data_IF_962279257271
#
_entry.id   IF_962279257271
#
_cell.length_a   1.000
_cell.length_b   1.000
_cell.length_c   1.000
_cell.angle_alpha   90.00
_cell.angle_beta   90.00
_cell.angle_gamma   90.00
#
_symmetry.space_group_name_H-M   'P 1'
#
loop_
_entity.id
_entity.type
_entity.pdbx_description
1 polymer ?
#
# COMPACT_ATOMS: atom_id res chain seq x y z
N UNK A 1 7.06 11.41 -27.95
CA UNK A 1 5.83 11.26 -27.46
C UNK A 1 5.63 11.57 -25.89
N UNK A 2 5.95 12.47 -25.46
CA UNK A 2 6.23 13.00 -24.18
C UNK A 2 5.48 13.88 -23.79
N UNK A 3 3.52 14.58 -24.42
CA UNK A 3 2.75 15.18 -24.27
C UNK A 3 1.37 14.84 -23.90
N UNK A 4 1.47 13.26 -23.78
CA UNK A 4 0.27 12.95 -23.32
C UNK A 4 0.11 12.67 -21.90
N UNK A 5 1.32 12.51 -20.87
CA UNK A 5 0.99 12.00 -20.37
C UNK A 5 1.16 12.81 -19.16
N UNK A 6 1.92 13.98 -19.51
CA UNK A 6 1.43 15.12 -18.40
C UNK A 6 0.08 15.97 -18.62
N UNK A 7 -0.52 15.97 -19.66
CA UNK A 7 -1.72 16.03 -19.42
C UNK A 7 -2.67 14.98 -18.93
N UNK A 8 -2.55 13.73 -18.60
CA UNK A 8 -3.05 12.76 -18.32
C UNK A 8 -3.09 13.03 -16.78
N UNK A 9 -1.90 13.46 -16.17
CA UNK A 9 -1.24 13.45 -14.96
C UNK A 9 -2.57 14.93 -14.09
N UNK A 10 -2.46 16.31 -15.03
CA UNK A 10 -3.02 17.28 -14.22
C UNK A 10 -4.45 17.24 -14.64
N UNK A 11 -5.08 16.01 -15.82
CA UNK A 11 -6.29 16.15 -15.40
C UNK A 11 -6.90 15.10 -14.41
N UNK A 12 -5.85 14.41 -13.98
CA UNK A 12 -6.67 12.78 -12.73
C UNK A 12 -5.90 13.77 -11.56
N UNK A 13 -5.15 14.96 -11.20
CA UNK A 13 -5.14 16.02 -10.45
C UNK A 13 -6.26 16.98 -10.56
N UNK A 14 -6.88 17.01 -10.77
CA UNK A 14 -7.93 17.99 -11.33
C UNK A 14 -8.90 17.17 -10.31
N UNK A 15 -9.38 15.73 -11.06
CA UNK A 15 -10.44 15.11 -10.58
C UNK A 15 -10.48 14.83 -9.09
N UNK A 16 -8.96 14.07 -8.47
CA UNK A 16 -8.96 14.23 -7.11
C UNK A 16 -9.24 15.19 -6.14
N UNK A 17 -8.85 16.64 -6.71
CA UNK A 17 -9.55 17.64 -6.12
C UNK A 17 -10.39 18.23 -5.79
N UNK A 18 -11.18 17.85 -6.94
CA UNK A 18 -12.63 17.58 -6.64
C UNK A 18 -13.31 16.90 -6.26
N UNK A 19 -13.09 15.35 -6.17
CA UNK A 19 -13.39 14.35 -5.90
C UNK A 19 -13.46 14.46 -4.14
N UNK A 20 -12.40 15.24 -3.64
CA UNK A 20 -11.90 15.03 -2.33
C UNK A 20 -13.13 16.12 -1.25
N UNK A 21 -13.26 17.23 -2.11
CA UNK A 21 -14.19 18.39 -1.78
C UNK A 21 -15.70 17.84 -1.88
N UNK A 22 -16.28 16.64 -2.32
CA UNK A 22 -17.48 16.22 -2.43
C UNK A 22 -17.78 15.52 -1.03
N UNK A 23 -16.79 14.83 -0.33
CA UNK A 23 -17.22 13.66 0.36
C UNK A 23 -17.25 14.63 1.97
N UNK A 24 -16.59 15.80 1.78
CA UNK A 24 -16.33 16.57 3.34
C UNK A 24 -17.59 17.13 3.13
N UNK A 25 -18.49 17.86 2.20
CA UNK A 25 -19.58 18.32 1.89
C UNK A 25 -20.81 18.03 2.73
N UNK A 26 -20.81 16.58 3.01
CA UNK A 26 -21.98 15.95 4.17
C UNK A 26 -22.19 15.69 5.15
N UNK A 27 -22.06 17.18 5.86
CA UNK A 27 -22.15 17.20 7.54
C UNK A 27 -22.68 18.71 7.79
N UNK A 28 -24.05 18.59 7.37
CA UNK A 28 -24.51 20.25 8.23
C UNK A 28 -25.78 19.56 8.91
N UNK A 29 -25.91 19.42 10.08
CA UNK A 29 -27.30 19.49 10.86
C UNK A 29 -27.53 19.41 11.97
N UNK A 30 -28.12 20.97 12.56
CA UNK A 30 -28.30 20.44 13.95
C UNK A 30 -26.85 21.35 15.34
N UNK A 31 -26.93 22.13 15.38
CA UNK A 31 -27.44 22.52 16.39
C UNK A 31 -27.15 24.01 16.72
N UNK A 32 -28.68 24.91 17.13
CA UNK A 32 -29.18 26.36 17.82
C UNK A 32 -29.32 26.01 19.08
N UNK A 33 -28.94 26.70 20.12
CA UNK A 33 -29.30 27.21 21.28
C UNK A 33 -28.49 27.02 22.68
N UNK A 34 -27.98 28.34 23.32
CA UNK A 34 -27.96 27.80 24.82
C UNK A 34 -26.64 28.60 25.00
N UNK A 35 -26.43 30.31 25.26
CA UNK A 35 -25.58 30.56 25.34
C UNK A 35 -24.86 30.92 26.64
N UNK A 36 -24.00 31.18 27.11
CA UNK A 36 -23.31 32.05 27.98
C UNK A 36 -22.19 32.73 28.29
N UNK A 37 -21.28 34.08 28.07
CA UNK A 37 -20.58 34.32 28.45
C UNK A 37 -18.82 34.23 28.13
N UNK A 38 -18.39 34.46 27.52
CA UNK A 38 -16.85 34.33 27.59
C UNK A 38 -15.69 35.85 26.39
N UNK A 39 -15.03 36.09 27.02
CA UNK A 39 -14.79 37.48 26.47
C UNK A 39 -14.26 37.71 25.09
N UNK A 40 -14.59 38.58 24.73
CA UNK A 40 -14.63 39.48 23.26
C UNK A 40 -13.39 38.80 22.03
N UNK A 41 -13.72 38.13 21.07
CA UNK A 41 -12.54 37.91 19.58
C UNK A 41 -12.41 38.71 19.48
N UNK A 42 -10.68 38.87 19.41
CA UNK A 42 -10.04 39.25 18.39
C UNK A 42 -9.79 38.69 17.08
N UNK A 43 -11.19 39.28 16.33
CA UNK A 43 -11.38 39.16 14.88
C UNK A 43 -10.15 40.19 14.16
N UNK A 44 -9.34 39.15 13.63
CA UNK A 44 -8.59 39.77 12.76
C UNK A 44 -9.36 38.73 11.55
N UNK A 45 -9.96 39.80 10.45
CA UNK A 45 -10.84 39.51 9.50
C UNK A 45 -10.05 38.74 8.13
N UNK A 46 -9.40 37.15 8.49
CA UNK A 46 -8.96 36.36 7.51
C UNK A 46 -10.33 36.32 6.20
N UNK A 47 -10.13 37.09 5.39
CA UNK A 47 -11.22 37.12 4.67
C UNK A 47 -11.38 36.34 3.21
N UNK A 48 -10.98 34.71 4.64
CA UNK A 48 -11.05 33.52 3.14
C UNK A 48 -12.38 32.67 3.88
N UNK A 49 -13.14 32.57 2.80
CA UNK A 49 -14.26 31.33 3.32
C UNK A 49 -13.83 29.76 4.17
N UNK A 50 -14.61 29.96 4.85
CA UNK A 50 -14.47 28.62 5.65
C UNK A 50 -14.75 27.42 4.84
N UNK A 51 -14.08 26.22 5.13
CA UNK A 51 -14.34 25.64 4.69
C UNK A 51 -13.93 24.86 3.10
N UNK A 52 -12.83 25.40 2.85
CA UNK A 52 -11.88 25.19 2.07
C UNK A 52 -10.78 24.75 2.22
N UNK A 53 -10.14 23.65 0.91
CA UNK A 53 -9.19 22.78 1.78
C UNK A 53 -7.53 23.20 1.17
N UNK A 54 -7.28 23.52 2.35
CA UNK A 54 -5.54 23.86 2.08
C UNK A 54 -4.25 23.17 2.13
N UNK A 55 -3.57 22.87 1.89
CA UNK A 55 -2.23 22.15 1.94
C UNK A 55 -1.10 23.23 2.74
N UNK A 56 -1.01 22.78 3.80
CA UNK A 56 0.08 23.41 4.59
C UNK A 56 1.43 22.81 4.94
N UNK A 57 2.32 23.35 4.79
CA UNK A 57 3.60 22.74 5.01
C UNK A 57 3.96 23.02 6.72
N UNK A 58 4.70 22.12 7.58
CA UNK A 58 4.86 22.38 8.85
C UNK A 58 6.26 22.18 8.84
N UNK A 59 7.28 22.73 8.74
CA UNK A 59 8.68 22.80 8.90
C UNK A 59 9.74 21.62 9.98
N UNK A 60 10.43 21.15 9.76
CA UNK A 60 10.87 20.50 10.95
C UNK A 60 11.34 21.45 11.99
N UNK A 61 11.03 20.82 13.50
CA UNK A 61 11.61 21.41 14.75
C UNK A 61 10.74 22.87 14.86
N UNK A 62 9.41 23.42 13.98
CA UNK A 62 8.68 24.16 14.04
C UNK A 62 8.20 23.88 15.64
N UNK A 63 8.21 24.91 16.55
CA UNK A 63 7.67 25.45 17.58
C UNK A 63 6.26 25.43 17.51
N UNK A 64 5.33 25.29 18.28
CA UNK A 64 3.53 25.23 18.23
C UNK A 64 3.19 26.73 17.91
N UNK A 65 3.96 27.86 18.39
CA UNK A 65 3.66 28.99 17.91
C UNK A 65 3.99 29.54 16.45
N UNK A 66 5.22 29.06 16.26
CA UNK A 66 5.23 28.90 14.85
C UNK A 66 4.40 28.24 13.77
N UNK A 67 3.84 27.24 13.82
CA UNK A 67 2.54 26.13 13.55
C UNK A 67 1.32 26.73 13.38
N UNK A 68 1.60 27.68 14.56
CA UNK A 68 -0.04 28.48 14.72
C UNK A 68 0.30 29.99 13.92
N UNK A 69 1.49 30.61 13.44
CA UNK A 69 1.38 31.56 12.78
C UNK A 69 1.29 31.22 11.31
N UNK A 70 1.67 30.18 11.01
CA UNK A 70 1.87 29.64 9.42
C UNK A 70 -0.24 28.84 9.36
N UNK A 71 -0.41 28.45 10.11
CA UNK A 71 -1.78 28.25 10.48
C UNK A 71 -3.07 29.48 10.44
N UNK A 72 -2.38 30.59 10.84
CA UNK A 72 -3.64 31.75 10.87
C UNK A 72 -2.79 32.15 9.88
N UNK A 73 -1.54 32.52 8.91
CA UNK A 73 -1.67 33.49 7.65
C UNK A 73 -2.16 32.69 6.48
N UNK A 74 -2.41 31.10 6.53
CA UNK A 74 -3.13 30.71 5.41
C UNK A 74 -4.84 30.22 6.27
N UNK A 75 -5.21 30.95 7.12
CA UNK A 75 -6.32 31.34 7.32
C UNK A 75 -7.34 30.11 7.94
N UNK A 76 -6.31 29.00 8.21
CA UNK A 76 -7.18 27.71 8.93
C UNK A 76 -7.58 28.22 9.92
N UNK A 77 -6.94 28.67 11.19
CA UNK A 77 -7.10 29.04 12.16
C UNK A 77 -7.20 30.61 12.38
N UNK A 78 -7.91 31.17 13.20
CA UNK A 78 -8.51 32.46 13.75
C UNK A 78 -7.44 32.91 14.13
N UNK A 79 -6.79 32.40 14.97
CA UNK A 79 -5.50 32.89 16.29
C UNK A 79 -4.67 32.18 16.34
N UNK A 80 -3.56 32.46 16.28
CA UNK A 80 -1.87 31.40 16.19
C UNK A 80 -2.04 31.98 18.23
N UNK A 81 -2.27 32.28 18.71
CA UNK A 81 -1.84 32.18 20.24
C UNK A 81 -3.26 31.29 20.89
N UNK A 82 -4.24 31.35 20.39
CA UNK A 82 -5.40 29.97 20.21
C UNK A 82 -4.99 28.39 20.17
N UNK A 83 -4.28 28.79 19.39
CA UNK A 83 -3.23 27.12 18.70
C UNK A 83 -2.49 26.83 19.42
N UNK A 84 -1.41 27.93 19.97
CA UNK A 84 -0.16 27.67 21.10
C UNK A 84 -0.86 27.30 22.27
N UNK A 85 -1.71 27.99 22.82
CA UNK A 85 -2.48 27.61 24.07
C UNK A 85 -2.85 25.66 23.95
N UNK A 86 -4.08 25.43 22.86
CA UNK A 86 -4.54 24.30 22.93
C UNK A 86 -3.59 23.54 22.16
N UNK A 87 -2.25 23.26 21.87
CA UNK A 87 -1.24 22.64 22.18
C UNK A 87 -0.97 22.18 23.10
N UNK A 88 -0.24 23.45 23.90
CA UNK A 88 0.42 23.48 25.90
C UNK A 88 -0.76 22.88 26.47
N UNK A 89 -2.04 23.57 26.31
CA UNK A 89 -3.15 22.71 27.34
C UNK A 89 -2.94 21.06 27.25
N UNK A 90 -3.17 20.47 25.97
CA UNK A 90 -2.97 18.87 25.64
C UNK A 90 -1.80 18.29 26.17
N UNK A 91 -0.70 18.77 26.32
CA UNK A 91 0.65 18.02 26.37
C UNK A 91 1.21 17.49 25.39
N UNK A 92 0.84 17.46 24.23
CA UNK A 92 0.97 16.59 22.98
C UNK A 92 2.06 17.26 21.93
N UNK A 93 2.58 18.29 22.29
CA UNK A 93 3.70 18.95 21.43
C UNK A 93 4.85 18.43 20.58
N UNK A 94 5.22 17.33 21.71
CA UNK A 94 6.02 16.38 21.32
C UNK A 94 5.49 15.32 19.79
N UNK A 95 4.44 15.06 19.93
CA UNK A 95 3.65 14.44 19.06
C UNK A 95 3.38 15.42 17.78
N UNK A 96 3.74 16.35 17.20
CA UNK A 96 3.49 16.92 16.36
C UNK A 96 4.63 16.61 15.43
N UNK A 97 4.57 16.90 14.21
CA UNK A 97 4.93 15.97 13.25
C UNK A 97 5.62 16.84 12.16
N UNK A 98 6.70 17.19 11.53
CA UNK A 98 6.96 18.02 10.17
C UNK A 98 6.59 17.34 9.17
N UNK A 99 6.21 18.07 7.94
CA UNK A 99 5.31 17.42 7.26
C UNK A 99 4.34 18.40 6.26
N UNK A 100 3.87 18.24 5.37
CA UNK A 100 2.55 18.62 4.69
C UNK A 100 1.39 18.22 5.07
N UNK A 101 0.26 18.98 5.24
CA UNK A 101 -1.45 18.59 5.76
C UNK A 101 -1.99 19.17 5.26
N UNK A 102 -3.02 18.48 5.12
CA UNK A 102 -4.53 19.28 4.26
C UNK A 102 -5.29 19.36 5.28
N UNK A 103 -5.76 20.83 5.60
CA UNK A 103 -6.59 21.25 6.27
C UNK A 103 -7.73 22.02 6.17
N UNK A 104 -9.09 22.84 6.61
CA UNK A 104 -9.60 23.88 6.21
C UNK A 104 -9.68 24.42 6.61
N UNK A 105 -10.16 26.06 6.01
CA UNK A 105 -9.97 27.11 6.41
C UNK A 105 -11.31 27.25 7.19
N UNK A 106 -10.84 28.44 8.82
CA UNK A 106 -11.75 28.31 9.37
C UNK A 106 -11.70 27.79 10.70
N UNK A 107 -11.41 26.43 10.24
CA UNK A 107 -10.97 25.51 11.74
C UNK A 107 -10.87 26.01 13.12
N UNK A 108 -11.56 25.40 14.09
CA UNK A 108 -10.82 25.70 15.61
C UNK A 108 -9.83 25.60 15.78
N UNK A 109 -8.85 26.17 16.63
CA UNK A 109 -7.94 25.75 17.11
C UNK A 109 -7.84 23.88 17.70
N UNK A 110 -8.43 23.67 17.79
CA UNK A 110 -8.54 22.09 18.49
C UNK A 110 -8.94 20.68 17.47
N UNK A 111 -9.67 21.82 16.71
CA UNK A 111 -9.61 20.58 15.21
C UNK A 111 -9.01 20.77 14.30
N UNK A 112 -7.77 21.89 14.47
CA UNK A 112 -6.38 22.01 13.28
C UNK A 112 -5.40 20.94 14.07
N UNK A 113 -5.35 21.42 15.86
CA UNK A 113 -4.41 19.96 16.41
C UNK A 113 -4.99 18.78 15.94
N UNK A 114 -6.35 17.96 16.12
CA UNK A 114 -6.56 17.24 16.12
C UNK A 114 -6.20 16.47 14.23
N UNK A 115 -5.95 17.54 13.29
CA UNK A 115 -5.51 16.86 12.08
C UNK A 115 -4.35 16.83 11.95
N UNK A 116 -3.68 17.67 12.48
CA UNK A 116 -2.04 17.33 13.22
C UNK A 116 -0.94 16.61 13.86
N UNK A 117 -2.02 15.96 14.77
CA UNK A 117 -1.40 14.70 15.42
C UNK A 117 -2.23 13.86 14.90
N UNK A 118 -3.09 13.17 13.78
CA UNK A 118 -3.26 12.18 13.12
C UNK A 118 -1.42 12.28 12.23
N UNK A 119 -0.86 13.33 11.78
CA UNK A 119 0.24 13.46 10.75
C UNK A 119 0.17 13.76 9.59
N UNK A 120 1.29 13.91 9.14
CA UNK A 120 1.42 14.54 7.51
C UNK A 120 0.33 13.57 6.62
N UNK A 121 0.03 14.00 5.41
CA UNK A 121 -0.12 13.39 4.02
C UNK A 121 1.07 12.68 3.77
N UNK A 122 1.05 11.42 3.34
CA UNK A 122 1.96 10.61 2.96
C UNK A 122 1.59 10.48 1.64
N UNK A 123 2.16 10.81 0.49
CA UNK A 123 1.77 10.41 -0.63
C UNK A 123 1.78 9.36 -0.90
N UNK A 124 1.05 8.48 -1.18
CA UNK A 124 1.20 6.78 -1.55
C UNK A 124 0.71 6.20 -2.94
N UNK A 125 1.11 5.21 -3.10
CA UNK A 125 0.91 4.93 -4.42
C UNK A 125 0.66 3.27 -4.35
N UNK A 126 0.07 2.86 -5.57
CA UNK A 126 -0.28 1.46 -5.19
C UNK A 126 0.18 0.70 -6.61
N UNK A 127 0.85 -0.42 -6.09
CA UNK A 127 1.26 -1.55 -6.69
C UNK A 127 0.46 -2.82 -6.58
N UNK A 128 0.70 -3.19 -8.19
CA UNK A 128 -0.12 -4.45 -8.04
C UNK A 128 0.71 -5.85 -8.65
N UNK A 129 0.47 -6.96 -8.25
CA UNK A 129 1.39 -8.02 -8.43
C UNK A 129 0.31 -9.18 -8.71
N UNK A 130 -0.09 -9.14 -10.15
CA UNK A 130 -1.42 -10.35 -10.53
C UNK A 130 -0.42 -11.88 -9.96
N UNK A 131 -1.29 -12.99 -9.67
CA UNK A 131 -1.83 -14.10 -9.74
C UNK A 131 -0.50 -15.15 -10.34
N UNK A 132 0.18 -16.38 -10.75
CA UNK A 132 0.65 -16.87 -11.39
C UNK A 132 1.73 -16.84 -11.98
N UNK A 133 2.98 -15.40 -11.52
CA UNK A 133 3.57 -14.56 -12.07
C UNK A 133 4.80 -15.58 -11.39
N UNK A 134 6.01 -15.70 -12.27
CA UNK A 134 7.24 -16.12 -12.10
C UNK A 134 8.00 -14.96 -10.98
N UNK A 135 8.57 -15.52 -10.56
CA UNK A 135 9.45 -14.03 -9.49
C UNK A 135 10.02 -13.37 -10.17
N UNK A 136 10.95 -13.37 -11.65
CA UNK A 136 11.82 -12.56 -12.67
C UNK A 136 10.45 -11.93 -13.10
N UNK A 137 9.09 -12.17 -13.13
CA UNK A 137 8.17 -10.86 -13.67
C UNK A 137 7.68 -10.46 -12.47
N UNK A 138 7.61 -10.69 -11.15
CA UNK A 138 6.98 -9.87 -10.37
C UNK A 138 7.77 -9.18 -10.22
N UNK A 139 9.70 -8.76 -10.24
CA UNK A 139 10.97 -7.68 -10.14
C UNK A 139 10.49 -7.20 -11.38
N UNK A 140 9.87 -7.37 -12.77
CA UNK A 140 9.85 -6.39 -13.77
C UNK A 140 8.48 -5.62 -13.20
N UNK A 141 7.44 -6.03 -12.73
CA UNK A 141 6.18 -5.64 -12.89
C UNK A 141 6.39 -4.49 -11.70
N UNK A 142 7.36 -4.98 -10.61
CA UNK A 142 7.16 -4.10 -9.76
C UNK A 142 7.99 -2.55 -9.99
N UNK A 143 9.44 -2.70 -11.26
CA UNK A 143 9.98 -1.99 -11.77
C UNK A 143 9.19 -1.04 -12.71
N UNK A 144 7.96 -1.65 -13.61
CA UNK A 144 7.38 -1.12 -14.32
C UNK A 144 5.92 -0.06 -13.59
N UNK A 145 6.13 -0.70 -12.33
CA UNK A 145 4.84 0.32 -11.30
C UNK A 145 5.66 1.46 -10.08
N UNK A 146 6.81 1.10 -10.21
CA UNK A 146 7.87 2.32 -9.31
C UNK A 146 8.60 3.15 -9.95
N UNK A 147 9.69 3.82 -9.24
CA UNK A 147 10.84 4.73 -9.78
C UNK A 147 11.99 4.00 -9.84
N UNK A 148 12.28 2.45 -9.14
CA UNK A 148 13.03 1.73 -9.38
C UNK A 148 13.49 0.89 -10.41
N UNK A 149 14.80 0.63 -11.01
CA UNK A 149 14.46 -0.79 -11.70
C UNK A 149 15.15 -2.21 -11.22
N UNK A 150 14.69 -2.69 -12.07
CA UNK A 150 14.32 -4.83 -11.22
C UNK A 150 16.02 -4.74 -10.66
N UNK A 151 16.96 -4.33 -11.25
CA UNK A 151 18.44 -4.58 -10.75
C UNK A 151 18.18 -4.09 -9.29
N UNK A 152 17.65 -3.44 -8.55
CA UNK A 152 17.16 -2.65 -7.05
C UNK A 152 16.41 -4.01 -6.26
N UNK A 153 15.47 -4.26 -6.88
CA UNK A 153 14.40 -5.45 -6.71
C UNK A 153 15.51 -6.43 -6.25
N UNK A 154 16.00 -7.06 -7.59
CA UNK A 154 16.86 -7.93 -7.67
C UNK A 154 18.23 -8.38 -6.40
N UNK A 155 18.79 -7.08 -6.16
CA UNK A 155 19.54 -7.08 -5.19
C UNK A 155 19.34 -7.08 -3.74
N UNK A 156 17.86 -6.68 -3.60
CA UNK A 156 17.05 -6.42 -2.38
C UNK A 156 16.22 -7.82 -1.89
N UNK A 157 16.53 -8.48 -2.71
CA UNK A 157 16.25 -9.76 -2.01
C UNK A 157 16.95 -10.22 -1.17
N UNK A 158 18.77 -10.84 -1.71
CA UNK A 158 19.76 -10.98 0.14
C UNK A 158 19.05 -10.82 1.08
N UNK A 159 18.49 -9.15 1.25
CA UNK A 159 18.39 -8.33 2.80
C UNK A 159 17.29 -8.83 3.33
N UNK A 160 15.86 -9.32 2.60
CA UNK A 160 14.52 -10.03 3.15
C UNK A 160 14.60 -11.13 4.15
N UNK A 161 13.92 -11.39 4.86
CA UNK A 161 13.24 -12.84 5.13
C UNK A 161 11.94 -12.67 4.89
N UNK A 162 12.07 -14.51 5.11
CA UNK A 162 10.90 -15.29 5.16
C UNK A 162 11.14 -16.51 6.66
N UNK A 163 9.87 -16.79 7.46
CA UNK A 163 9.85 -17.56 8.07
C UNK A 163 9.47 -19.27 7.79
N UNK A 164 9.11 -19.28 6.38
CA UNK A 164 8.53 -20.49 5.91
C UNK A 164 10.00 -20.93 4.76
N UNK A 165 11.08 -20.68 4.69
CA UNK A 165 12.31 -20.91 4.26
C UNK A 165 12.18 -20.55 2.57
N UNK A 166 11.83 -19.63 2.07
CA UNK A 166 11.88 -18.83 1.33
C UNK A 166 13.74 -17.97 1.35
N UNK A 167 14.35 -17.41 0.35
CA UNK A 167 15.39 -17.06 0.61
C UNK A 167 16.44 -17.36 0.49
N UNK A 168 17.72 -17.21 0.55
CA UNK A 168 19.30 -17.88 0.11
C UNK A 168 19.67 -16.80 -1.30
N UNK A 169 20.75 -16.78 -1.57
CA UNK A 169 20.92 -15.39 -2.32
C UNK A 169 20.80 -15.71 -4.00
N UNK A 170 19.95 -16.81 -4.39
CA UNK A 170 19.51 -17.38 -5.17
C UNK A 170 18.28 -16.90 -5.84
N UNK A 171 17.71 -15.85 -7.05
CA UNK A 171 16.26 -15.29 -7.20
C UNK A 171 15.37 -16.53 -7.40
N UNK A 172 16.09 -17.91 -7.74
CA UNK A 172 14.88 -19.07 -7.79
C UNK A 172 14.18 -19.26 -6.29
N UNK A 173 14.92 -19.47 -5.23
CA UNK A 173 14.81 -19.40 -3.93
C UNK A 173 13.52 -18.54 -3.44
N UNK A 174 12.92 -17.30 -3.67
CA UNK A 174 12.11 -16.33 -3.94
C UNK A 174 10.65 -17.16 -4.82
N UNK A 175 10.84 -18.41 -5.48
CA UNK A 175 9.57 -19.12 -5.86
C UNK A 175 8.36 -19.16 -5.51
N UNK A 176 7.49 -18.17 -5.50
CA UNK A 176 6.16 -18.71 -5.05
C UNK A 176 6.28 -17.95 -3.48
N UNK A 177 7.32 -17.26 -2.90
CA UNK A 177 7.79 -17.29 -1.70
C UNK A 177 7.33 -15.51 -1.78
N UNK A 178 6.84 -14.68 -2.58
CA UNK A 178 6.14 -13.55 -2.75
C UNK A 178 4.83 -13.34 -2.94
N UNK A 179 3.64 -13.09 -2.47
CA UNK A 179 2.49 -13.09 -2.36
C UNK A 179 1.76 -11.70 -3.25
N UNK A 180 1.33 -12.48 -4.11
CA UNK A 180 0.15 -11.61 -5.11
C UNK A 180 -1.09 -10.80 -4.19
N UNK A 181 -0.95 -9.52 -4.41
CA UNK A 181 -1.47 -9.03 -4.29
C UNK A 181 -1.91 -6.98 -5.05
N UNK A 182 -2.88 -6.35 -4.95
CA UNK A 182 -2.45 -4.88 -4.45
C UNK A 182 -1.60 -4.45 -3.46
N UNK A 183 -0.55 -3.68 -3.07
CA UNK A 183 -0.10 -3.24 -1.87
C UNK A 183 -0.07 -1.61 -1.94
N UNK A 184 -0.47 -0.62 -1.19
CA UNK A 184 -0.09 0.62 -1.09
C UNK A 184 1.06 0.99 -0.09
N UNK A 185 2.03 1.56 -0.71
CA UNK A 185 3.22 2.24 -0.04
C UNK A 185 3.15 3.68 0.03
N UNK A 186 4.05 3.95 0.78
CA UNK A 186 4.22 5.51 0.57
C UNK A 186 5.44 5.81 -0.96
N UNK A 187 5.73 7.20 -0.76
CA UNK A 187 6.24 7.36 -2.04
C UNK A 187 7.75 6.88 -2.07
N UNK A 188 8.42 7.21 -0.69
CA UNK A 188 9.94 6.78 -0.34
C UNK A 188 10.14 5.55 -0.19
N UNK A 189 9.57 4.56 -0.69
CA UNK A 189 9.20 3.06 0.24
C UNK A 189 10.72 2.51 -0.52
N UNK A 190 11.61 1.74 0.17
CA UNK A 190 12.60 0.97 -0.41
C UNK A 190 12.13 0.09 -0.93
N UNK A 191 12.98 -0.36 -2.10
CA UNK A 191 12.85 -2.12 -2.71
C UNK A 191 12.67 -3.11 -1.55
N UNK A 192 13.53 -3.35 -0.84
CA UNK A 192 13.47 -3.94 0.21
C UNK A 192 12.34 -3.78 0.90
N UNK A 193 11.75 -3.01 1.80
CA UNK A 193 10.31 -3.02 2.72
C UNK A 193 9.48 -3.03 1.53
N UNK A 194 9.45 -3.11 0.17
CA UNK A 194 7.98 -3.55 -0.46
C UNK A 194 8.05 -5.37 -0.69
N UNK A 195 9.59 -5.81 -1.46
CA UNK A 195 9.21 -6.95 -1.07
C UNK A 195 9.60 -7.75 0.68
N UNK A 196 9.64 -6.97 1.23
CA UNK A 196 9.42 -8.01 2.58
C UNK A 196 8.19 -7.63 2.85
N UNK A 197 7.46 -6.66 2.49
CA UNK A 197 5.70 -6.99 2.45
C UNK A 197 5.22 -7.61 1.83
N UNK A 198 5.41 -8.20 0.69
CA UNK A 198 5.02 -9.64 -0.10
C UNK A 198 5.32 -10.63 0.70
N UNK A 199 6.78 -10.51 0.90
CA UNK A 199 7.45 -11.94 1.44
C UNK A 199 6.42 -12.19 3.30
N UNK A 200 6.54 -11.10 3.93
CA UNK A 200 5.07 -11.37 5.34
C UNK A 200 3.76 -11.37 4.98
N UNK A 201 3.58 -10.83 4.14
CA UNK A 201 2.34 -11.64 3.44
C UNK A 201 1.80 -12.42 3.17
N UNK A 202 2.90 -13.48 1.99
CA UNK A 202 3.05 -14.77 1.81
C UNK A 202 3.01 -15.50 3.26
N UNK A 203 3.85 -15.44 4.55
CA UNK A 203 4.04 -16.16 5.67
C UNK A 203 2.41 -15.89 6.26
N UNK A 204 2.08 -14.93 6.11
CA UNK A 204 0.90 -14.80 7.08
C UNK A 204 -0.44 -15.26 6.27
N UNK A 205 -0.10 -15.89 4.77
CA UNK A 205 -1.28 -16.32 4.13
C UNK A 205 -0.99 -17.90 4.80
N UNK A 206 -0.09 -18.45 4.45
CA UNK A 206 0.42 -19.57 4.53
C UNK A 206 0.15 -19.89 6.24
N UNK A 207 0.51 -19.57 7.28
CA UNK A 207 0.02 -19.56 8.23
C UNK A 207 -1.71 -19.35 8.87
N UNK A 208 -2.54 -19.25 7.97
CA UNK A 208 -4.07 -18.43 8.08
C UNK A 208 -4.50 -19.91 7.04
N UNK A 209 -3.65 -20.73 6.66
CA UNK A 209 -4.56 -21.93 5.92
C UNK A 209 -4.18 -23.35 7.30
N UNK A 210 -4.77 -23.99 6.99
CA UNK A 210 -4.88 -25.42 7.65
C UNK A 210 -4.38 -26.66 6.40
N UNK A 211 -3.16 -27.00 7.06
CA UNK A 211 -2.25 -27.67 6.14
C UNK A 211 -2.75 -29.60 6.66
N UNK A 212 -3.35 -30.02 7.81
CA UNK A 212 -3.36 -31.18 8.71
C UNK A 212 -4.02 -32.12 7.07
N UNK A 213 -4.88 -32.15 6.14
CA UNK A 213 -5.24 -32.62 5.06
C UNK A 213 -3.75 -33.15 4.19
N UNK A 214 -3.44 -32.05 4.23
CA UNK A 214 -1.97 -32.39 2.89
C UNK A 214 -0.61 -32.93 4.00
N UNK A 215 -0.45 -32.70 4.93
CA UNK A 215 0.64 -33.44 6.13
C UNK A 215 -0.31 -34.97 6.22
N UNK A 216 -1.27 -35.01 6.15
CA UNK A 216 -2.05 -36.10 6.28
C UNK A 216 -0.63 -37.20 5.38
N UNK A 217 -1.10 -36.49 3.90
CA UNK A 217 -0.77 -37.14 2.88
C UNK A 217 0.71 -37.16 2.92
N UNK A 218 1.70 -36.65 3.73
CA UNK A 218 3.02 -36.76 3.66
C UNK A 218 3.64 -35.49 2.87
N UNK A 219 2.79 -34.33 2.39
CA UNK A 219 2.78 -33.41 1.94
C UNK A 219 3.20 -32.00 2.74
N UNK A 220 4.77 -31.67 2.46
CA UNK A 220 4.74 -30.64 3.57
C UNK A 220 4.35 -29.00 2.88
N UNK A 221 4.54 -28.14 3.76
CA UNK A 221 3.58 -26.78 2.92
C UNK A 221 4.42 -26.48 1.86
N UNK A 222 5.56 -26.58 2.38
CA UNK A 222 6.44 -25.94 0.95
C UNK A 222 6.13 -26.58 -0.50
N UNK A 223 6.14 -27.96 -0.30
CA UNK A 223 5.12 -28.87 -1.52
C UNK A 223 3.79 -28.52 -1.67
N UNK A 224 2.93 -28.20 -0.96
CA UNK A 224 1.70 -27.35 -1.19
C UNK A 224 1.66 -26.19 -1.81
N UNK A 225 2.86 -25.29 -1.69
CA UNK A 225 2.90 -24.55 -2.65
C UNK A 225 3.08 -24.52 -3.79
N UNK A 226 3.91 -25.51 -3.82
CA UNK A 226 4.17 -25.92 -5.24
C UNK A 226 3.05 -26.57 -6.13
N UNK A 227 2.41 -27.56 -5.36
CA UNK A 227 1.12 -27.96 -5.89
C UNK A 227 0.33 -26.70 -6.39
N UNK A 228 0.11 -26.09 -5.15
CA UNK A 228 -0.75 -24.63 -5.88
C UNK A 228 -0.66 -23.79 -7.01
N UNK A 229 1.01 -23.59 -7.49
CA UNK A 229 1.23 -22.72 -8.45
C UNK A 229 1.23 -23.75 -9.70
N UNK A 230 1.18 -24.85 -9.45
CA UNK A 230 0.72 -26.27 -10.85
C UNK A 230 -0.88 -25.78 -11.05
N UNK A 231 -1.87 -25.60 -10.14
CA UNK A 231 -3.50 -25.38 -9.75
C UNK A 231 -3.18 -24.84 -10.59
N UNK A 232 -2.82 -23.34 -9.81
CA UNK A 232 -2.70 -21.96 -10.39
C UNK A 232 -2.39 -21.99 -12.28
N UNK A 233 -1.26 -22.39 -12.75
CA UNK A 233 -0.72 -22.87 -13.63
C UNK A 233 -1.99 -23.14 -15.09
N UNK A 234 -2.51 -24.28 -14.17
CA UNK A 234 -3.45 -24.82 -15.51
C UNK A 234 -5.02 -24.70 -15.49
N UNK A 235 -5.32 -23.81 -14.09
CA UNK A 235 -6.69 -23.24 -14.30
C UNK A 235 -6.82 -22.19 -15.01
N UNK A 236 -8.09 -22.13 -15.91
CA UNK A 236 -8.43 -21.08 -16.87
C UNK A 236 -9.34 -20.46 -15.87
N UNK A 237 -10.41 -21.41 -14.74
CA UNK A 237 -11.82 -20.55 -14.06
C UNK A 237 -11.43 -21.40 -12.81
N UNK A 238 -12.03 -20.21 -11.54
CA UNK A 238 -12.05 -20.99 -10.60
C UNK A 238 -12.48 -22.28 -10.10
N UNK A 239 -13.49 -22.21 -10.33
CA UNK A 239 -14.28 -24.26 -10.25
C UNK A 239 -13.48 -25.06 -10.78
N UNK A 240 -12.01 -24.55 -11.62
CA UNK A 240 -11.65 -26.03 -11.97
C UNK A 240 -10.55 -26.28 -11.08
N UNK A 241 -10.54 -25.56 -10.31
CA UNK A 241 -9.06 -25.58 -9.24
C UNK A 241 -9.36 -26.48 -8.50
N UNK A 242 -10.40 -27.02 -7.71
CA UNK A 242 -10.38 -28.61 -7.11
C UNK A 242 -10.41 -29.48 -7.56
N UNK A 243 -10.87 -29.61 -9.15
CA UNK A 243 -10.78 -31.06 -10.18
C UNK A 243 -9.43 -31.16 -10.18
N UNK A 244 -8.68 -30.01 -10.95
CA UNK A 244 -6.90 -30.21 -11.17
C UNK A 244 -6.19 -30.51 -9.58
N UNK A 245 -6.54 -29.80 -8.63
CA UNK A 245 -5.89 -30.15 -7.38
C UNK A 245 -5.85 -31.62 -7.05
N UNK A 246 -7.26 -32.60 -6.99
CA UNK A 246 -7.27 -33.68 -7.18
C UNK A 246 -6.22 -34.55 -8.23
N UNK A 247 -6.34 -34.38 -9.29
CA UNK A 247 -6.18 -34.62 -10.08
C UNK A 247 -4.40 -34.79 -10.06
N UNK A 248 -3.79 -33.79 -9.71
CA UNK A 248 -2.25 -33.71 -8.85
C UNK A 248 -1.99 -34.70 -7.79
N UNK A 249 -3.32 -34.41 -6.64
CA UNK A 249 -3.07 -35.51 -5.46
C UNK A 249 -2.93 -36.89 -5.59
N UNK A 250 -3.63 -37.30 -6.72
CA UNK A 250 -4.22 -38.60 -7.08
C UNK A 250 -3.40 -39.06 -7.81
N UNK A 251 -2.50 -38.49 -8.80
CA UNK A 251 -1.06 -39.34 -9.47
C UNK A 251 0.27 -38.86 -8.74
N UNK A 252 0.12 -37.99 -7.54
CA UNK A 252 1.23 -38.19 -6.61
C UNK A 252 1.28 -39.62 -5.96
N UNK A 253 -0.13 -39.61 -5.25
CA UNK A 253 -0.02 -41.07 -4.05
C UNK A 253 0.42 -42.23 -5.06
N UNK A 254 -0.01 -42.47 -6.35
CA UNK A 254 0.47 -43.82 -6.90
C UNK A 254 1.63 -43.50 -8.09
N UNK A 255 2.69 -42.73 -7.71
CA UNK A 255 4.02 -42.30 -7.77
C UNK A 255 3.70 -42.37 -9.25
N UNK A 256 2.95 -41.69 -10.12
CA UNK A 256 2.77 -41.54 -11.18
C UNK A 256 3.14 -40.09 -11.64
N UNK A 257 4.13 -39.91 -13.29
CA UNK A 257 4.33 -38.01 -13.48
C UNK A 257 3.49 -37.53 -13.81
N UNK A 258 3.46 -36.22 -13.00
CA UNK A 258 2.45 -35.27 -13.65
C UNK A 258 1.82 -34.87 -14.96
N UNK A 259 3.15 -34.97 -15.73
CA UNK A 259 2.72 -34.37 -16.68
C UNK A 259 2.08 -33.35 -17.65
N UNK A 260 3.06 -32.31 -16.81
CA UNK A 260 2.06 -30.69 -16.87
C UNK A 260 2.97 -29.96 -17.59
N UNK A 261 2.68 -29.57 -18.68
CA UNK A 261 3.11 -28.53 -20.13
C UNK A 261 3.80 -27.15 -19.16
N UNK A 262 3.15 -26.43 -18.25
CA UNK A 262 3.53 -25.06 -17.18
C UNK A 262 4.58 -25.71 -16.55
N UNK A 263 5.31 -26.93 -16.05
CA UNK A 263 6.43 -27.17 -15.32
C UNK A 263 7.37 -27.32 -16.29
N UNK A 264 7.22 -27.69 -17.85
CA UNK A 264 8.12 -27.59 -18.38
C UNK A 264 8.74 -26.14 -19.30
N UNK A 265 7.57 -25.54 -19.07
CA UNK A 265 7.76 -24.29 -19.67
C UNK A 265 8.65 -23.69 -18.60
N UNK A 266 7.85 -23.62 -17.38
CA UNK A 266 8.94 -23.17 -16.00
C UNK A 266 10.71 -23.52 -16.09
N UNK A 267 10.85 -24.75 -16.33
CA UNK A 267 12.08 -25.10 -16.86
C UNK A 267 12.99 -24.55 -17.74
N UNK A 268 12.02 -23.81 -18.75
CA UNK A 268 13.24 -23.54 -20.19
C UNK A 268 13.05 -21.82 -19.89
N UNK A 269 12.46 -21.64 -18.51
CA UNK A 269 12.14 -19.91 -19.04
C UNK A 269 11.27 -19.72 -20.05
N UNK A 270 10.52 -19.95 -20.42
CA UNK A 270 9.71 -19.67 -21.67
C UNK A 270 8.57 -19.58 -21.60
N UNK A 271 7.90 -18.74 -21.46
CA UNK A 271 6.41 -18.79 -21.01
C UNK A 271 5.59 -18.55 -22.50
N UNK A 272 4.45 -19.31 -22.07
CA UNK A 272 3.89 -19.15 -23.70
C UNK A 272 4.03 -19.63 -24.52
N UNK A 273 5.23 -20.31 -24.86
CA UNK A 273 5.72 -21.33 -25.79
C UNK A 273 4.87 -22.89 -26.47
N UNK A 274 4.63 -22.61 -27.52
CA UNK A 274 4.19 -24.30 -27.61
C UNK A 274 5.00 -25.15 -27.90
N UNK A 275 5.03 -26.06 -27.09
CA UNK A 275 6.12 -26.92 -26.85
C UNK A 275 6.09 -28.62 -27.77
N UNK A 276 6.92 -28.68 -28.35
CA UNK A 276 7.30 -29.73 -29.19
C UNK A 276 7.78 -31.11 -28.86
N UNK A 277 7.90 -32.08 -28.97
CA UNK A 277 8.44 -33.28 -28.74
C UNK A 277 9.45 -33.20 -28.42
N UNK A 278 10.67 -32.45 -28.42
CA UNK A 278 11.98 -31.98 -28.27
C UNK A 278 11.76 -31.52 -26.87
N UNK A 279 10.83 -30.75 -26.30
CA UNK A 279 10.87 -30.36 -25.15
C UNK A 279 9.96 -31.20 -24.33
N UNK A 280 9.50 -32.23 -24.21
CA UNK A 280 9.16 -32.76 -23.40
C UNK A 280 10.01 -34.69 -23.26
#
# INVERSE_FOLDING_TARGET
>A
MKCGVARLVTIVVTVVVVGVVAIVGGRRLATWAGGLGGPTDVTTPSNIAPGVSVTIEVPAGSAARQIGSILAEKGVVSSALAFELAVRGSGVAERLQAGTYLLETGMTAGEALNVLLEGPIVESYRVTVPEGLWVTEILDSLAAQTTYERGDFESALSDIDSSHGYGGGDLRSWEGGLFPDTYEFASDVSPKEILQRMATTMDQRIESVDWSDLEALGITVKDGVIIASIVESEAKLDEDRPVIAGVVLNRLEIDMPLQIDATVLYALGERGKVLSSKDL
#
